data_IF_626685859495
#
_entry.id   IF_626685859495
#
_cell.length_a   1.000
_cell.length_b   1.000
_cell.length_c   1.000
_cell.angle_alpha   90.00
_cell.angle_beta   90.00
_cell.angle_gamma   90.00
#
_symmetry.space_group_name_H-M   'P 1'
#
loop_
_entity.id
_entity.type
_entity.pdbx_description
1 polymer ?
#
# COMPACT_ATOMS: atom_id res chain seq x y z
N UNK A 1 16.25 -24.77 -4.30
CA UNK A 1 15.90 -23.91 -5.05
C UNK A 1 14.57 -23.83 -4.50
N UNK A 2 14.43 -21.64 -3.55
CA UNK A 2 13.48 -21.46 -4.18
C UNK A 2 12.38 -20.85 -5.16
N UNK A 3 11.49 -21.76 -5.53
CA UNK A 3 11.11 -21.24 -6.46
C UNK A 3 10.75 -19.52 -6.89
N UNK A 4 11.03 -19.11 -7.59
CA UNK A 4 10.99 -17.30 -7.92
C UNK A 4 9.35 -16.99 -8.28
N UNK A 5 8.64 -16.50 -7.77
CA UNK A 5 7.33 -16.20 -7.84
C UNK A 5 6.89 -15.07 -8.58
N UNK A 6 8.22 -14.07 -9.14
CA UNK A 6 8.53 -12.88 -10.16
C UNK A 6 9.19 -13.38 -11.09
N UNK A 7 9.29 -13.28 -12.46
CA UNK A 7 10.03 -12.82 -13.76
C UNK A 7 10.72 -11.64 -13.21
N UNK A 8 11.95 -12.00 -13.84
CA UNK A 8 13.03 -10.65 -13.67
C UNK A 8 12.25 -9.36 -13.90
N UNK A 9 11.33 -9.38 -14.72
CA UNK A 9 10.79 -8.15 -15.54
C UNK A 9 9.96 -7.66 -14.72
N UNK A 10 9.43 -8.46 -14.27
CA UNK A 10 8.29 -7.89 -12.92
C UNK A 10 9.02 -7.28 -11.78
N UNK A 11 10.59 -7.84 -11.29
CA UNK A 11 10.86 -8.02 -10.65
C UNK A 11 12.03 -6.65 -10.66
N UNK A 12 12.02 -6.33 -11.87
CA UNK A 12 12.59 -4.74 -12.35
C UNK A 12 11.44 -3.38 -12.45
N UNK A 13 10.24 -3.91 -12.57
CA UNK A 13 9.34 -3.45 -12.65
C UNK A 13 8.59 -2.44 -11.36
N UNK A 14 8.70 -3.96 -10.22
CA UNK A 14 8.59 -3.51 -8.30
C UNK A 14 9.75 -2.47 -8.18
N UNK A 15 11.42 -2.68 -8.44
CA UNK A 15 12.45 -1.71 -8.32
C UNK A 15 11.98 0.22 -8.52
N UNK A 16 11.10 -0.04 -10.28
CA UNK A 16 10.91 1.14 -11.06
C UNK A 16 9.66 1.98 -9.45
N UNK A 17 9.20 1.12 -9.26
CA UNK A 17 7.54 1.47 -8.60
C UNK A 17 8.63 2.45 -7.14
N UNK A 18 9.37 1.58 -6.20
CA UNK A 18 10.23 1.80 -5.23
C UNK A 18 11.02 3.58 -5.53
N UNK A 19 11.03 3.86 -6.94
CA UNK A 19 12.00 4.73 -6.92
C UNK A 19 10.41 6.19 -7.76
N UNK A 20 9.67 5.61 -7.84
CA UNK A 20 7.97 5.85 -8.19
C UNK A 20 7.70 7.09 -6.77
N UNK A 21 8.00 5.91 -5.77
CA UNK A 21 7.54 6.06 -4.27
C UNK A 21 8.61 7.45 -3.88
N UNK A 22 9.47 7.56 -4.15
CA UNK A 22 10.56 7.68 -3.48
C UNK A 22 10.74 9.38 -4.57
N UNK A 23 10.28 9.30 -5.34
CA UNK A 23 10.17 10.62 -6.19
C UNK A 23 8.81 11.24 -5.90
N UNK A 24 7.77 10.85 -5.96
CA UNK A 24 6.48 11.72 -5.35
C UNK A 24 6.79 12.08 -4.34
N UNK A 25 7.03 11.09 -3.16
CA UNK A 25 7.21 11.35 -1.80
C UNK A 25 8.41 13.34 -1.73
N UNK A 26 9.32 13.27 -2.47
CA UNK A 26 10.37 14.08 -2.59
C UNK A 26 9.56 15.02 -3.52
N UNK A 27 8.38 15.15 -4.41
CA UNK A 27 7.82 16.08 -4.82
C UNK A 27 6.67 16.83 -4.24
N UNK A 28 6.20 15.76 -2.92
CA UNK A 28 5.32 16.18 -2.03
C UNK A 28 5.65 17.35 -1.37
N UNK A 29 6.66 16.95 -0.60
CA UNK A 29 7.53 17.62 -0.14
C UNK A 29 7.56 18.82 -0.18
N UNK A 30 8.30 18.95 -1.41
CA UNK A 30 8.90 20.54 -1.99
C UNK A 30 7.75 20.90 -2.35
N UNK A 31 6.17 20.63 -2.48
CA UNK A 31 5.04 21.64 -2.43
C UNK A 31 4.90 22.13 -1.50
N UNK A 32 5.41 21.16 0.22
CA UNK A 32 4.40 21.30 1.17
C UNK A 32 5.49 22.35 2.15
N UNK A 33 6.62 22.61 1.85
CA UNK A 33 8.16 23.17 2.46
C UNK A 33 7.45 24.24 3.03
N UNK A 34 7.44 25.13 2.33
CA UNK A 34 6.91 26.86 2.50
C UNK A 34 5.26 27.28 3.39
N UNK A 35 4.64 25.82 3.59
CA UNK A 35 3.48 26.18 3.54
C UNK A 35 3.05 26.05 5.19
N UNK A 36 1.88 27.02 5.75
CA UNK A 36 2.04 26.83 7.55
C UNK A 36 0.86 25.67 7.61
N UNK A 37 0.13 25.37 6.66
CA UNK A 37 -1.18 24.38 6.85
C UNK A 37 -0.69 23.09 5.81
N UNK A 38 -0.70 21.95 6.48
CA UNK A 38 -0.32 21.07 5.06
C UNK A 38 -1.68 19.74 5.21
N UNK A 39 -2.82 20.77 5.24
CA UNK A 39 -3.83 19.87 5.00
C UNK A 39 -4.42 19.32 3.66
N UNK A 40 -4.27 18.19 3.80
CA UNK A 40 -4.77 17.43 2.14
C UNK A 40 -3.22 16.86 1.60
N UNK A 41 -1.97 17.31 2.48
CA UNK A 41 -0.82 16.68 2.02
C UNK A 41 -0.65 15.30 1.93
N UNK A 42 -1.30 14.39 2.77
CA UNK A 42 -1.21 12.89 2.32
C UNK A 42 -1.99 12.78 1.65
N UNK A 43 -3.17 12.89 0.56
CA UNK A 43 -3.76 12.90 -0.38
C UNK A 43 -2.54 13.14 -1.79
N UNK A 44 -2.53 14.25 -1.54
CA UNK A 44 -1.36 15.03 -2.64
C UNK A 44 -0.25 14.37 -2.81
N UNK A 45 0.34 13.88 -1.46
CA UNK A 45 1.65 12.24 -2.07
C UNK A 45 1.25 11.20 -2.82
N UNK A 46 -0.10 11.15 -2.23
CA UNK A 46 -0.50 9.65 -3.20
C UNK A 46 -0.74 10.00 -4.65
N UNK A 47 -0.98 10.93 -5.08
CA UNK A 47 -1.66 11.87 -6.61
C UNK A 47 0.03 11.71 -7.25
N UNK A 48 1.31 12.51 -6.64
CA UNK A 48 2.31 12.82 -6.84
C UNK A 48 3.54 11.19 -7.42
N UNK A 49 2.95 10.16 -5.95
CA UNK A 49 3.33 8.66 -6.07
C UNK A 49 2.95 8.15 -7.46
N UNK A 50 1.29 8.74 -7.86
CA UNK A 50 0.72 7.74 -9.36
C UNK A 50 1.24 8.31 -10.21
N UNK A 51 1.76 9.65 -10.13
CA UNK A 51 1.98 10.13 -11.58
C UNK A 51 3.17 9.83 -11.86
N UNK A 52 4.06 10.04 -11.02
CA UNK A 52 5.60 9.19 -10.59
C UNK A 52 5.84 8.12 -11.59
N UNK A 53 4.99 6.74 -10.74
CA UNK A 53 5.29 5.26 -11.67
C UNK A 53 4.35 5.64 -12.77
N UNK A 54 2.90 6.17 -13.34
CA UNK A 54 2.60 6.05 -14.53
C UNK A 54 3.78 6.52 -15.34
N UNK A 55 4.59 7.59 -15.05
CA UNK A 55 5.86 8.38 -16.00
C UNK A 55 7.21 7.24 -16.50
N UNK A 56 7.47 6.79 -15.31
CA UNK A 56 8.46 6.10 -15.00
C UNK A 56 8.14 4.67 -15.55
N UNK A 57 7.38 4.11 -15.57
CA UNK A 57 6.75 2.99 -15.57
C UNK A 57 6.66 2.89 -16.95
N UNK A 58 5.90 3.83 -17.90
CA UNK A 58 5.63 3.47 -19.15
C UNK A 58 6.90 3.77 -20.07
N UNK A 59 7.87 4.83 -19.27
CA UNK A 59 8.82 5.13 -20.58
C UNK A 59 9.51 3.51 -20.58
N UNK A 60 9.47 2.71 -19.50
CA UNK A 60 9.95 1.29 -19.37
C UNK A 60 9.50 0.37 -20.29
N UNK A 61 8.73 0.70 -20.60
CA UNK A 61 7.45 -0.13 -21.08
C UNK A 61 6.24 -1.12 -20.96
N UNK A 62 6.37 -0.50 -19.43
CA UNK A 62 4.69 -1.37 -18.47
C UNK A 62 3.56 -0.30 -18.74
N UNK A 63 2.34 -0.93 -18.57
CA UNK A 63 1.85 -0.25 -18.30
C UNK A 63 1.11 0.06 -17.03
N UNK A 64 0.58 1.54 -16.79
CA UNK A 64 -0.20 1.74 -15.78
C UNK A 64 -1.48 2.05 -16.07
N UNK A 65 -2.00 1.24 -15.16
CA UNK A 65 -3.92 1.46 -14.95
C UNK A 65 -4.69 2.49 -14.10
N UNK A 66 -5.34 3.42 -14.16
CA UNK A 66 -6.00 3.97 -13.59
C UNK A 66 -7.72 3.28 -12.99
N UNK A 67 -7.46 3.17 -11.41
CA UNK A 67 -8.58 2.18 -11.36
C UNK A 67 -9.24 3.14 -10.30
N UNK A 68 -10.80 2.53 -9.65
CA UNK A 68 -11.52 3.75 -9.07
C UNK A 68 -12.61 2.27 -7.79
N UNK A 69 -12.36 2.75 -6.56
CA UNK A 69 -12.85 2.16 -5.67
C UNK A 69 -13.04 3.46 -5.26
N UNK A 70 -15.02 3.35 -5.15
CA UNK A 70 -15.59 4.64 -4.68
C UNK A 70 -15.35 5.89 -5.25
N UNK A 71 -14.94 6.70 -4.13
CA UNK A 71 -14.11 8.12 -4.58
C UNK A 71 -12.62 8.02 -4.45
N UNK A 72 -12.08 6.80 -4.23
CA UNK A 72 -10.85 6.65 -4.12
C UNK A 72 -10.24 6.35 -5.89
N UNK A 73 -9.21 6.53 -6.24
CA UNK A 73 -8.55 6.69 -7.29
C UNK A 73 -6.95 6.01 -6.81
N UNK A 74 -6.90 4.96 -7.69
CA UNK A 74 -5.38 4.27 -7.66
C UNK A 74 -4.97 3.90 -8.82
N UNK A 75 -3.43 3.40 -8.72
CA UNK A 75 -2.64 3.12 -9.61
C UNK A 75 -2.57 1.66 -9.55
N UNK A 76 -2.28 0.48 -10.98
CA UNK A 76 -2.04 -0.54 -10.69
C UNK A 76 -0.94 -0.54 -11.80
N UNK A 77 -0.03 -0.88 -11.79
CA UNK A 77 1.45 -1.43 -12.76
C UNK A 77 0.99 -2.76 -13.07
N UNK A 78 1.36 -3.09 -14.81
CA UNK A 78 1.05 -4.10 -14.94
C UNK A 78 2.51 -4.36 -16.23
N UNK A 79 3.43 -5.22 -15.72
CA UNK A 79 3.75 -6.35 -16.86
C UNK A 79 3.19 -7.04 -17.79
N UNK A 80 3.10 -6.13 -19.21
CA UNK A 80 2.57 -7.69 -20.01
C UNK A 80 3.15 -8.80 -20.69
N UNK A 81 4.53 -8.65 -20.30
CA UNK A 81 5.91 -10.03 -20.48
C UNK A 81 5.34 -10.39 -19.63
N UNK A 82 5.33 -10.55 -18.54
CA UNK A 82 5.27 -11.69 -17.29
C UNK A 82 3.78 -11.79 -16.79
N UNK A 83 3.04 -10.68 -17.38
CA UNK A 83 1.26 -10.71 -16.96
C UNK A 83 0.92 -10.04 -15.76
N UNK A 84 2.51 -9.88 -14.81
CA UNK A 84 2.01 -9.39 -13.37
C UNK A 84 1.61 -7.89 -13.32
N UNK A 85 0.61 -8.22 -12.27
CA UNK A 85 0.18 -6.73 -11.60
C UNK A 85 0.60 -6.20 -10.37
N UNK A 86 1.29 -5.24 -10.35
CA UNK A 86 1.57 -4.74 -8.62
C UNK A 86 0.97 -3.38 -8.05
N UNK A 87 0.15 -3.64 -7.11
CA UNK A 87 -0.10 -2.23 -6.19
C UNK A 87 1.16 -1.50 -5.64
N UNK A 88 0.40 -0.79 -4.60
CA UNK A 88 1.18 0.40 -3.74
C UNK A 88 0.33 0.49 -2.84
N UNK A 89 0.97 -0.05 -1.59
CA UNK A 89 0.14 0.62 0.15
C UNK A 89 1.35 0.38 0.88
N UNK A 90 0.98 1.66 1.81
CA UNK A 90 1.61 2.12 3.37
C UNK A 90 1.55 0.70 3.69
N UNK A 91 2.96 0.05 4.65
CA UNK A 91 2.66 -1.21 5.27
C UNK A 91 1.66 -1.10 6.64
N UNK A 92 1.70 -0.21 7.43
CA UNK A 92 0.58 -0.23 8.17
C UNK A 92 -1.13 -0.36 7.67
N UNK A 93 -1.36 0.32 6.56
CA UNK A 93 -2.57 -0.16 6.12
C UNK A 93 -2.79 -1.59 5.59
N UNK A 94 -1.49 -1.89 4.54
CA UNK A 94 -1.80 -3.30 4.45
C UNK A 94 -1.95 -4.11 5.55
N UNK A 95 -1.43 -4.43 6.67
CA UNK A 95 -1.70 -5.13 8.29
C UNK A 95 -2.60 -5.02 8.30
N UNK A 96 -3.45 -3.53 8.27
CA UNK A 96 -4.85 -3.19 8.94
C UNK A 96 -5.63 -3.93 7.74
N UNK A 97 -5.50 -3.99 6.51
CA UNK A 97 -6.70 -4.54 5.69
C UNK A 97 -6.34 -5.66 5.62
N UNK A 98 -5.50 -6.63 5.55
CA UNK A 98 -4.90 -8.25 5.74
C UNK A 98 -6.03 -8.66 7.20
N UNK A 99 -6.05 -7.91 8.32
CA UNK A 99 -6.59 -8.28 9.20
C UNK A 99 -8.25 -8.19 8.88
N UNK A 100 -8.52 -7.63 7.97
CA UNK A 100 -10.08 -7.28 7.97
C UNK A 100 -9.92 -8.13 6.97
N UNK A 101 -9.42 -8.29 5.39
CA UNK A 101 -9.20 -9.52 4.88
C UNK A 101 -9.63 -10.69 5.31
N UNK A 102 -8.83 -11.56 6.51
CA UNK A 102 -8.83 -12.95 7.40
C UNK A 102 -10.64 -12.68 7.65
N UNK A 103 -10.70 -11.57 8.02
CA UNK A 103 -12.69 -11.26 8.65
C UNK A 103 -13.17 -11.41 7.47
N UNK A 104 -13.31 -11.86 6.29
CA UNK A 104 -14.04 -11.49 5.03
C UNK A 104 -14.31 -10.19 4.40
N UNK A 105 -13.66 -9.26 4.67
CA UNK A 105 -14.41 -7.84 4.55
C UNK A 105 -12.75 -7.53 3.59
N UNK A 106 -13.65 -7.39 2.05
CA UNK A 106 -12.87 -7.70 0.71
C UNK A 106 -12.48 -6.06 0.93
N UNK A 107 -11.30 -5.58 0.14
CA UNK A 107 -10.92 -4.01 -0.40
C UNK A 107 -10.06 -4.09 -1.55
N UNK A 108 -10.45 -2.86 -1.84
CA UNK A 108 -10.10 -3.42 -3.51
C UNK A 108 -7.75 -3.77 -3.84
N UNK A 109 -7.64 -3.59 -2.61
CA UNK A 109 -6.25 -3.86 -2.63
C UNK A 109 -5.65 -4.98 -2.89
N UNK A 110 -7.04 -5.98 -2.69
CA UNK A 110 -6.71 -7.40 -3.01
C UNK A 110 -7.44 -7.89 -4.40
N UNK A 111 -8.09 -7.16 -4.84
CA UNK A 111 -8.53 -7.40 -6.35
C UNK A 111 -7.89 -8.14 -6.92
N UNK A 112 -6.37 -8.59 -7.04
CA UNK A 112 -5.82 -9.02 -7.95
C UNK A 112 -5.31 -10.65 -7.49
N UNK A 113 -5.98 -11.11 -6.38
CA UNK A 113 -5.27 -12.08 -5.48
C UNK A 113 -5.99 -13.32 -6.55
N UNK A 114 -7.08 -13.53 -7.13
CA UNK A 114 -7.42 -14.92 -7.83
C UNK A 114 -6.41 -14.76 -8.65
N UNK A 115 -5.24 -14.09 -9.33
CA UNK A 115 -4.29 -14.38 -9.86
C UNK A 115 -3.41 -15.69 -9.18
N UNK A 116 -3.59 -15.56 -8.31
CA UNK A 116 -2.21 -16.35 -7.34
C UNK A 116 -3.14 -17.22 -6.46
N UNK A 117 -4.01 -18.38 -7.66
CA UNK A 117 -4.50 -19.07 -6.96
C UNK A 117 -4.21 -20.07 -6.69
N UNK A 118 -3.20 -20.67 -7.78
CA UNK A 118 -2.10 -22.07 -7.98
C UNK A 118 -0.81 -21.64 -6.43
N UNK A 119 -1.09 -20.86 -5.86
CA UNK A 119 -0.10 -20.73 -4.55
C UNK A 119 -0.60 -20.94 -3.08
N UNK A 120 -2.50 -21.70 -3.48
CA UNK A 120 -3.30 -21.74 -2.61
C UNK A 120 -2.34 -23.04 -1.41
N UNK A 121 -2.15 -23.87 -2.32
CA UNK A 121 -1.23 -25.25 -1.57
C UNK A 121 0.42 -25.01 -1.30
N UNK A 122 0.76 -23.46 -1.15
CA UNK A 122 1.71 -23.67 -0.59
C UNK A 122 1.86 -23.03 0.76
N UNK A 123 1.09 -22.85 1.71
CA UNK A 123 1.02 -22.35 2.74
C UNK A 123 0.70 -23.63 3.84
N UNK A 124 1.64 -23.83 4.95
CA UNK A 124 1.15 -24.97 5.92
C UNK A 124 -0.50 -24.86 6.15
N UNK A 125 -1.08 -25.98 5.93
CA UNK A 125 -2.34 -26.19 6.26
C UNK A 125 -2.76 -25.74 8.11
N UNK A 126 -1.45 -25.16 8.92
CA UNK A 126 -1.48 -25.30 10.20
C UNK A 126 -1.81 -23.85 10.58
N UNK A 127 -2.03 -23.30 9.92
CA UNK A 127 -2.64 -21.54 10.04
C UNK A 127 -4.37 -21.70 10.09
N UNK A 128 -4.96 -21.75 11.23
CA UNK A 128 -6.33 -22.39 11.12
C UNK A 128 -7.57 -22.44 10.50
N UNK A 129 -7.46 -24.10 10.15
CA UNK A 129 -8.80 -24.05 9.37
C UNK A 129 -9.95 -23.37 10.03
N UNK A 130 -10.25 -22.18 9.07
CA UNK A 130 -11.80 -21.19 9.26
C UNK A 130 -12.58 -22.95 9.37
N UNK A 131 -13.18 -23.21 10.09
CA UNK A 131 -14.48 -23.68 10.35
C UNK A 131 -16.03 -22.88 9.82
N UNK A 132 -15.96 -22.23 9.03
CA UNK A 132 -16.58 -21.65 8.36
C UNK A 132 -16.59 -21.09 6.90
N UNK A 133 -15.90 -21.52 5.93
CA UNK A 133 -15.96 -22.15 4.74
C UNK A 133 -15.40 -19.92 4.39
N UNK A 134 -14.42 -19.35 5.05
CA UNK A 134 -13.89 -17.93 5.13
C UNK A 134 -13.60 -18.09 3.75
N UNK A 135 -12.96 -18.81 3.13
CA UNK A 135 -12.06 -18.92 2.14
C UNK A 135 -12.80 -18.53 0.80
N UNK A 136 -13.92 -19.35 0.58
CA UNK A 136 -14.60 -18.99 -0.70
C UNK A 136 -15.54 -17.94 -0.70
N UNK A 137 -15.90 -17.44 0.65
CA UNK A 137 -16.60 -16.09 0.33
C UNK A 137 -15.54 -14.94 0.21
N UNK A 138 -14.25 -14.67 0.07
CA UNK A 138 -12.79 -13.97 -0.11
C UNK A 138 -13.02 -13.55 -1.43
N UNK A 139 -12.74 -15.73 -2.17
CA UNK A 139 -12.76 -15.54 -3.25
C UNK A 139 -13.89 -14.70 -4.43
N UNK A 140 -14.96 -15.56 -3.81
CA UNK A 140 -16.48 -14.85 -4.27
C UNK A 140 -16.12 -13.79 -4.54
N UNK A 141 -16.07 -12.83 -3.44
CA UNK A 141 -16.05 -10.75 -3.46
C UNK A 141 -14.89 -10.12 -4.21
N UNK A 142 -13.99 -11.42 -4.78
CA UNK A 142 -13.09 -11.06 -5.25
C UNK A 142 -12.60 -11.27 -6.88
N UNK A 143 -13.81 -11.58 -7.42
CA UNK A 143 -13.97 -12.14 -8.79
C UNK A 143 -14.17 -10.95 -9.63
N UNK A 144 -15.39 -10.37 -8.98
CA UNK A 144 -15.78 -9.34 -9.95
C UNK A 144 -14.48 -7.77 -10.28
N UNK A 145 -13.95 -7.87 -8.77
CA UNK A 145 -12.95 -6.70 -9.26
C UNK A 145 -11.91 -6.98 -9.67
N UNK A 146 -11.35 -8.50 -10.01
CA UNK A 146 -10.56 -9.05 -10.32
C UNK A 146 -10.68 -8.92 -12.12
N UNK A 147 -12.00 -9.33 -12.50
CA UNK A 147 -12.58 -8.82 -13.90
C UNK A 147 -12.71 -7.62 -14.32
N UNK A 148 -12.48 -6.76 -13.67
CA UNK A 148 -12.57 -5.17 -13.50
C UNK A 148 -10.85 -4.87 -13.93
N UNK A 149 -10.18 -5.57 -12.95
CA UNK A 149 -8.60 -5.22 -13.08
C UNK A 149 -8.24 -5.61 -14.73
N UNK A 150 -8.36 -6.98 -15.00
CA UNK A 150 -7.96 -7.88 -16.42
C UNK A 150 -8.49 -6.79 -17.53
N UNK A 151 -9.70 -6.65 -17.22
CA UNK A 151 -10.32 -5.72 -18.51
C UNK A 151 -9.76 -4.12 -18.56
N UNK A 152 -8.94 -3.52 -17.35
CA UNK A 152 -8.40 -2.05 -17.54
C UNK A 152 -7.28 -2.33 -17.76
N UNK A 153 -6.19 -3.38 -17.45
CA UNK A 153 -4.89 -4.03 -18.14
C UNK A 153 -4.83 -4.55 -18.93
N UNK A 154 -6.28 -4.64 -20.46
CA UNK A 154 -6.16 -4.62 -21.49
C UNK A 154 -5.34 -6.61 -21.67
N UNK A 155 -5.45 -7.33 -20.67
CA UNK A 155 -4.62 -8.61 -20.75
C UNK A 155 -4.82 -9.76 -19.02
N UNK A 156 -4.24 -10.81 -19.35
CA UNK A 156 -4.31 -11.47 -18.22
C UNK A 156 -3.77 -10.94 -17.38
N UNK A 157 -3.89 -11.62 -16.02
CA UNK A 157 -3.23 -11.53 -15.04
C UNK A 157 -3.03 -12.90 -14.48
N UNK A 158 -1.80 -13.31 -14.09
CA UNK A 158 -1.12 -14.57 -14.05
C UNK A 158 -0.25 -14.52 -12.70
N UNK A 159 0.21 -12.96 -12.35
CA UNK A 159 0.22 -13.34 -10.84
C UNK A 159 0.32 -11.52 -10.33
N UNK A 160 0.07 -11.41 -8.84
CA UNK A 160 -0.46 -10.02 -8.12
C UNK A 160 0.59 -10.14 -6.97
N UNK A 161 0.98 -9.04 -6.99
CA UNK A 161 1.78 -8.74 -5.78
C UNK A 161 1.24 -7.32 -5.49
N UNK A 162 1.83 -6.74 -3.63
CA UNK A 162 1.66 -5.92 -2.98
C UNK A 162 2.68 -5.02 -2.68
N UNK A 163 3.45 -4.25 -3.36
CA UNK A 163 4.00 -3.44 -3.25
C UNK A 163 4.04 -2.64 -1.78
N UNK A 164 4.67 -2.39 -0.25
CA UNK A 164 4.56 -2.22 0.35
C UNK A 164 5.88 -1.15 1.16
N UNK A 165 5.55 0.15 1.32
CA UNK A 165 6.92 1.00 2.28
C UNK A 165 5.93 1.35 3.72
N UNK A 166 7.27 1.90 4.45
CA UNK A 166 7.52 2.05 5.72
C UNK A 166 8.00 3.34 5.54
N UNK A 167 7.28 4.34 6.53
CA UNK A 167 7.93 5.43 6.50
C UNK A 167 8.75 5.63 8.07
N UNK A 168 9.58 6.53 8.20
CA UNK A 168 10.16 6.80 9.57
C UNK A 168 9.35 8.23 10.13
N UNK A 169 9.60 8.53 10.96
CA UNK A 169 8.82 9.54 12.31
C UNK A 169 9.33 10.68 11.22
N UNK A 170 10.21 11.05 10.55
CA UNK A 170 10.73 11.74 9.63
C UNK A 170 10.10 12.02 8.30
N UNK A 171 9.18 11.28 7.53
CA UNK A 171 8.35 10.74 6.57
C UNK A 171 9.35 10.10 5.41
N UNK A 172 10.33 9.64 5.75
CA UNK A 172 11.10 9.28 5.32
C UNK A 172 10.92 7.61 4.60
N UNK A 173 11.26 7.30 3.48
CA UNK A 173 11.39 5.47 3.36
C UNK A 173 12.39 4.75 3.90
N UNK A 174 11.84 3.78 4.28
CA UNK A 174 12.59 3.29 5.57
C UNK A 174 13.14 1.67 5.13
N UNK A 175 11.72 1.32 4.28
CA UNK A 175 11.58 -0.14 3.66
C UNK A 175 10.57 -0.16 2.76
N UNK A 176 10.69 -1.26 1.79
CA UNK A 176 10.52 -1.41 0.71
C UNK A 176 10.18 -2.79 0.76
N UNK A 177 8.60 -3.48 0.44
CA UNK A 177 8.78 -5.03 0.68
C UNK A 177 7.31 -5.08 -0.48
N UNK A 178 8.03 -6.47 -1.01
CA UNK A 178 7.12 -7.01 -2.46
C UNK A 178 6.19 -7.95 -1.84
N UNK A 179 5.13 -7.83 -1.62
CA UNK A 179 4.31 -9.06 -0.61
C UNK A 179 3.67 -9.97 -1.22
N UNK A 180 3.27 -11.32 -1.47
CA UNK A 180 2.94 -12.29 -2.04
C UNK A 180 2.28 -13.18 -1.47
N UNK A 181 0.72 -12.47 -1.84
CA UNK A 181 -0.03 -13.43 -0.87
C UNK A 181 -0.84 -14.84 -1.78
N UNK A 182 -1.27 -15.58 -1.25
CA UNK A 182 -2.16 -16.95 -2.09
C UNK A 182 -3.50 -15.85 -2.62
N UNK A 183 -4.66 -17.23 -2.74
CA UNK A 183 -6.16 -16.02 -3.43
C UNK A 183 -6.92 -16.17 -2.01
N UNK A 184 -5.83 -17.17 -1.05
CA UNK A 184 -6.72 -16.63 0.01
C UNK A 184 -6.38 -15.66 1.28
N UNK A 185 -5.18 -14.95 0.89
CA UNK A 185 -5.41 -14.04 1.51
C UNK A 185 -3.92 -13.75 2.28
N UNK A 186 -3.48 -15.09 2.26
CA UNK A 186 -2.13 -15.10 3.24
C UNK A 186 -1.11 -15.16 2.47
N UNK A 187 -0.07 -14.40 3.60
CA UNK A 187 1.10 -14.31 2.82
C UNK A 187 1.94 -15.81 2.57
N UNK A 188 2.57 -15.57 1.43
CA UNK A 188 3.21 -16.63 0.71
C UNK A 188 4.95 -16.72 0.61
N UNK A 189 5.45 -15.46 0.29
CA UNK A 189 6.53 -14.86 0.45
C UNK A 189 6.93 -13.23 0.72
N UNK A 190 7.64 -12.82 1.43
CA UNK A 190 7.91 -11.26 1.48
C UNK A 190 9.58 -10.91 0.12
N UNK A 191 9.18 -10.34 -0.30
CA UNK A 191 10.75 -9.63 -1.13
C UNK A 191 11.33 -8.48 -0.89
N UNK A 192 12.45 -8.23 -0.15
CA UNK A 192 12.54 -6.57 0.15
C UNK A 192 13.17 -6.20 -0.78
N UNK A 193 12.68 -5.22 -0.90
CA UNK A 193 13.35 -4.32 -2.07
C UNK A 193 13.95 -3.08 -1.60
N UNK A 194 14.61 -3.18 -0.01
CA UNK A 194 15.43 -1.85 0.31
C UNK A 194 16.21 -1.17 -0.32
N UNK A 195 17.56 -2.16 -1.11
CA UNK A 195 18.02 -1.76 -1.78
C UNK A 195 18.29 -1.10 -3.23
N UNK A 196 16.61 -1.03 -3.81
CA UNK A 196 15.94 -0.10 -4.56
C UNK A 196 16.11 1.20 -4.40
N UNK A 197 15.66 1.41 -2.51
CA UNK A 197 15.59 2.43 -2.19
C UNK A 197 17.55 3.82 -2.55
N UNK A 198 16.71 5.18 -3.56
CA UNK A 198 17.91 5.86 -3.67
C UNK A 198 18.49 5.94 -1.94
N UNK A 199 19.82 6.00 -2.97
CA UNK A 199 21.07 6.10 -1.40
C UNK A 199 20.77 7.54 -0.65
N UNK A 200 20.50 8.47 -1.06
CA UNK A 200 20.51 9.98 -0.67
C UNK A 200 18.90 9.91 0.94
N UNK A 201 17.97 8.44 0.56
CA UNK A 201 17.56 8.59 1.60
C UNK A 201 17.99 8.04 2.80
N UNK A 202 19.10 6.51 2.50
CA UNK A 202 19.76 5.80 3.59
C UNK A 202 20.82 6.53 4.79
N UNK A 203 20.88 7.57 4.09
CA UNK A 203 22.08 8.79 5.15
C UNK A 203 21.15 9.48 5.74
N UNK A 204 19.72 9.52 5.78
CA UNK A 204 18.88 10.16 6.41
C UNK A 204 19.02 9.79 8.65
N UNK A 205 18.98 10.68 9.46
CA UNK A 205 19.49 10.45 10.59
C UNK A 205 19.01 9.38 11.34
N UNK A 206 19.25 8.47 11.97
CA UNK A 206 18.83 7.38 12.43
C UNK A 206 18.24 8.04 13.64
N UNK A 207 17.14 6.38 13.35
CA UNK A 207 16.35 6.82 14.44
C UNK A 207 16.35 7.27 15.98
N UNK A 208 17.35 6.55 16.56
CA UNK A 208 17.70 6.87 17.72
C UNK A 208 18.63 8.83 18.00
N UNK A 209 18.86 8.97 16.73
CA UNK A 209 19.38 10.40 17.24
C UNK A 209 17.63 11.31 17.05
N UNK A 210 16.59 10.69 15.91
CA UNK A 210 15.58 11.22 15.83
C UNK A 210 14.87 11.44 17.08
N UNK A 211 14.75 10.66 17.87
CA UNK A 211 14.36 9.57 19.89
C UNK A 211 15.10 11.16 20.42
N UNK A 212 16.00 11.21 20.28
CA UNK A 212 17.06 11.89 21.18
C UNK A 212 16.48 13.36 21.04
N UNK A 213 16.68 13.70 19.69
CA UNK A 213 16.14 15.20 19.50
C UNK A 213 14.96 15.44 19.59
N UNK A 214 14.02 14.65 19.98
CA UNK A 214 11.87 14.58 20.27
C UNK A 214 12.68 14.81 21.90
N UNK A 215 13.47 14.25 22.77
CA UNK A 215 13.51 14.09 24.28
C UNK A 215 13.89 15.38 24.88
N UNK A 216 14.82 16.16 23.76
CA UNK A 216 15.52 17.01 24.48
C UNK A 216 14.76 18.63 24.06
N UNK A 217 14.30 18.44 22.48
CA UNK A 217 13.29 19.52 22.80
C UNK A 217 11.76 19.60 23.04
N UNK A 218 11.47 18.47 23.63
CA UNK A 218 10.05 17.86 24.06
C UNK A 218 9.88 18.64 25.46
N UNK A 219 11.04 19.12 26.04
CA UNK A 219 11.17 20.11 27.17
C UNK A 219 11.12 21.58 26.91
N UNK A 220 11.54 21.80 25.96
CA UNK A 220 11.55 23.52 25.41
C UNK A 220 10.15 23.99 25.04
N UNK A 221 9.07 23.29 24.06
CA UNK A 221 7.99 23.50 24.18
C UNK A 221 7.17 23.05 25.18
N UNK A 222 6.94 23.04 26.05
CA UNK A 222 5.87 22.73 27.18
C UNK A 222 4.51 23.07 26.75
N UNK A 223 3.58 21.98 25.61
CA UNK A 223 2.67 22.65 25.21
C UNK A 223 2.18 21.24 26.25
N UNK A 224 1.25 22.07 27.33
CA UNK A 224 0.75 22.08 28.53
C UNK A 224 -0.58 21.41 27.69
N UNK A 225 -0.69 19.83 27.45
CA UNK A 225 -2.51 18.91 27.09
C UNK A 225 -2.87 19.50 28.02
N UNK A 226 -3.00 20.70 29.04
CA UNK A 226 -3.97 20.93 29.86
C UNK A 226 -5.50 21.08 29.07
N UNK A 227 -6.60 20.08 29.02
CA UNK A 227 -7.73 20.37 28.53
C UNK A 227 -8.20 19.59 27.18
N UNK A 228 -7.67 19.09 26.83
CA UNK A 228 -8.99 18.37 25.56
C UNK A 228 -10.26 18.85 26.25
N UNK A 229 -10.60 19.54 25.51
CA UNK A 229 -12.42 19.83 25.69
C UNK A 229 -13.37 18.45 25.33
N UNK A 230 -13.62 18.34 26.55
CA UNK A 230 -14.61 17.02 26.82
C UNK A 230 -15.61 17.19 25.20
N UNK A 231 -15.66 16.26 24.29
CA UNK A 231 -16.40 16.28 23.49
C UNK A 231 -17.99 16.16 23.53
N UNK A 232 -18.68 17.00 23.97
CA UNK A 232 -20.19 17.09 24.46
C UNK A 232 -21.04 16.80 23.01
N UNK A 233 -21.32 15.14 23.45
CA UNK A 233 -22.13 15.04 22.23
C UNK A 233 -23.50 15.37 22.08
N UNK A 234 -23.52 16.18 20.34
CA UNK A 234 -24.50 16.88 19.77
C UNK A 234 -25.66 16.47 19.90
N UNK A 235 -26.48 16.85 21.46
CA UNK A 235 -28.13 17.23 21.44
C UNK A 235 -29.14 16.17 20.26
N UNK A 236 -29.26 14.95 20.14
CA UNK A 236 -30.27 14.60 18.68
C UNK A 236 -31.24 14.94 18.48
N UNK A 237 -31.49 16.18 17.80
CA UNK A 237 -32.57 16.98 17.36
C UNK A 237 -33.97 15.80 17.40
N UNK A 238 -34.82 15.77 18.44
CA UNK A 238 -36.09 15.18 18.24
C UNK A 238 -37.23 16.02 16.86
N UNK A 239 -37.12 15.53 16.32
CA UNK A 239 -38.48 16.20 15.35
C UNK A 239 -39.82 16.29 16.14
N UNK A 240 -40.83 17.46 16.62
CA UNK A 240 -41.67 17.42 16.92
C UNK A 240 -42.45 17.35 15.66
N UNK A 241 -42.92 16.08 15.41
CA UNK A 241 -44.71 15.77 14.62
C UNK A 241 -45.55 16.70 14.81
N UNK A 242 -45.70 17.54 14.19
CA UNK A 242 -47.03 18.48 14.40
C UNK A 242 -47.88 18.29 12.98
#
# INVERSE_FOLDING_TARGET
MKKAFFEDSAMAMAKLIVESIYHGMEENEGVYADLMYSNGKGQHGWAHIFQNEHEHLTKAGYRVVLMVSGSWKYAVAYDPHSKTAIMILRQENFRNRLVKLQNGEMHYVFSGLPANQDLNEMVPQYEQMSLFGRDKAVQQKAEKPFDELEQAVDGEVLRFGILTYRLDLAQLIRSCTLEILNANGCIVDEMNLDSAIPMNWKEAVPEDEITKFKEETGNEYGVQIDSIPEFKPRKKFVRKDG
#
